data_IF_130097775002
#
_entry.id   IF_130097775002
#
_cell.length_a   1.000
_cell.length_b   1.000
_cell.length_c   1.000
_cell.angle_alpha   90.00
_cell.angle_beta   90.00
_cell.angle_gamma   90.00
#
_symmetry.space_group_name_H-M   'P 1'
#
loop_
_entity.id
_entity.type
_entity.pdbx_description
1 polymer ?
#
# COMPACT_ATOMS: atom_id res chain seq x y z
N UNK A 1 -9.68 5.39 -27.65
CA UNK A 1 -10.05 4.07 -26.40
C UNK A 1 -9.05 3.49 -27.16
N UNK A 2 -7.71 3.04 -26.30
CA UNK A 2 -7.02 1.98 -27.33
C UNK A 2 -7.00 1.11 -26.11
N UNK A 3 -6.54 -0.37 -26.91
CA UNK A 3 -6.74 -1.74 -25.79
C UNK A 3 -5.47 -2.27 -25.74
N UNK A 4 -5.14 -2.51 -24.76
CA UNK A 4 -4.04 -3.13 -24.38
C UNK A 4 -4.09 -4.05 -23.34
N UNK A 5 -3.21 -5.08 -23.85
CA UNK A 5 -3.58 -6.39 -23.74
C UNK A 5 -2.01 -6.53 -22.09
N UNK A 6 -2.95 -6.89 -20.85
CA UNK A 6 -1.79 -7.42 -19.76
C UNK A 6 -1.38 -8.58 -19.49
N UNK A 7 0.12 -8.39 -19.73
CA UNK A 7 1.49 -9.50 -19.84
C UNK A 7 1.57 -9.76 -18.66
N UNK A 8 0.66 -11.17 -18.12
CA UNK A 8 0.73 -11.78 -16.82
C UNK A 8 2.47 -11.45 -16.01
N UNK A 9 3.12 -12.75 -16.78
CA UNK A 9 4.67 -12.66 -16.52
C UNK A 9 5.21 -10.97 -15.89
N UNK A 10 5.01 -10.10 -16.96
CA UNK A 10 5.10 -8.67 -16.38
C UNK A 10 4.64 -8.15 -15.27
N UNK A 11 3.32 -8.33 -15.62
CA UNK A 11 2.57 -8.17 -13.93
C UNK A 11 2.95 -8.61 -12.75
N UNK A 12 3.39 -9.85 -12.72
CA UNK A 12 3.74 -11.07 -11.48
C UNK A 12 4.96 -10.56 -11.35
N UNK A 13 6.76 -10.05 -12.18
CA UNK A 13 7.35 -9.48 -12.10
C UNK A 13 7.76 -8.10 -11.16
N UNK A 14 6.51 -7.17 -11.61
CA UNK A 14 6.07 -5.60 -10.33
C UNK A 14 6.11 -5.82 -9.27
N UNK A 15 4.94 -6.88 -9.34
CA UNK A 15 4.39 -7.34 -8.14
C UNK A 15 5.62 -7.90 -7.30
N UNK A 16 5.68 -8.79 -7.41
CA UNK A 16 6.86 -9.69 -6.90
C UNK A 16 8.15 -8.36 -6.10
N UNK A 17 8.63 -7.82 -7.04
CA UNK A 17 9.40 -6.66 -6.78
C UNK A 17 8.66 -5.64 -5.09
N UNK A 18 7.59 -5.15 -5.80
CA UNK A 18 7.08 -4.57 -5.02
C UNK A 18 6.64 -4.96 -3.24
N UNK A 19 6.37 -6.33 -3.41
CA UNK A 19 5.75 -7.15 -2.22
C UNK A 19 7.10 -7.69 -1.36
N UNK A 20 8.17 -7.85 -2.14
CA UNK A 20 9.80 -8.11 -1.64
C UNK A 20 10.07 -7.00 -0.49
N UNK A 21 9.91 -5.79 -1.16
CA UNK A 21 10.40 -4.09 -0.75
C UNK A 21 9.21 -4.22 0.66
N UNK A 22 8.23 -4.36 0.75
CA UNK A 22 7.34 -4.16 1.68
C UNK A 22 7.50 -4.82 2.65
N UNK A 23 8.23 -6.33 2.65
CA UNK A 23 8.56 -7.92 3.34
C UNK A 23 9.31 -7.17 4.65
N UNK A 24 10.33 -6.07 3.59
CA UNK A 24 11.95 -5.57 4.38
C UNK A 24 11.33 -4.52 5.49
N UNK A 25 9.84 -4.03 5.19
CA UNK A 25 9.95 -2.90 5.76
C UNK A 25 8.53 -3.61 7.04
N UNK A 26 9.15 -3.75 7.86
CA UNK A 26 8.67 -4.40 9.44
C UNK A 26 7.56 -4.56 9.96
N UNK A 27 7.00 -2.93 9.53
CA UNK A 27 5.44 -2.04 9.62
C UNK A 27 4.72 -1.77 8.66
N UNK A 28 5.13 -2.37 7.60
CA UNK A 28 4.06 -2.43 6.24
C UNK A 28 3.37 -3.94 6.23
N UNK A 29 3.19 -4.97 7.05
CA UNK A 29 2.35 -6.15 6.72
C UNK A 29 1.28 -5.97 6.97
N UNK A 30 0.64 -6.00 5.23
CA UNK A 30 -0.31 -6.04 5.08
C UNK A 30 -0.72 -4.69 4.67
N UNK A 31 0.03 -3.53 4.13
CA UNK A 31 -0.37 -1.91 3.98
C UNK A 31 -0.81 -2.25 2.72
N UNK A 32 0.09 -2.88 1.44
CA UNK A 32 0.46 -2.41 0.17
C UNK A 32 -0.92 -3.01 0.08
N UNK A 33 -1.72 -4.17 0.89
CA UNK A 33 -3.03 -5.29 0.28
C UNK A 33 -3.91 -4.00 0.79
N UNK A 34 -3.89 -3.56 2.20
CA UNK A 34 -5.13 -2.45 2.62
C UNK A 34 -5.56 -1.26 1.63
N UNK A 35 -4.10 -0.95 1.64
CA UNK A 35 -4.29 0.40 0.47
C UNK A 35 -4.10 0.95 -0.78
N UNK A 36 -4.31 -0.62 -1.53
CA UNK A 36 -4.76 -0.72 -2.77
C UNK A 36 -6.24 -1.13 -3.01
N UNK A 37 -6.79 -1.74 -1.62
CA UNK A 37 -8.22 -2.10 -1.10
C UNK A 37 -8.82 -0.47 -1.42
N UNK A 38 -8.50 0.07 -0.30
CA UNK A 38 -8.61 1.40 -0.24
C UNK A 38 -9.03 2.10 -1.31
N UNK A 39 -7.80 2.25 -2.21
CA UNK A 39 -7.48 2.91 -2.89
C UNK A 39 -8.74 2.65 -4.67
N UNK A 40 -8.54 1.12 -4.75
CA UNK A 40 -9.47 0.56 -5.64
C UNK A 40 -10.77 1.16 -5.04
N UNK A 41 -11.27 0.68 -4.00
CA UNK A 41 -13.04 1.06 -3.30
C UNK A 41 -13.31 2.49 -3.72
N UNK A 42 -12.31 3.48 -3.19
CA UNK A 42 -12.89 4.94 -3.72
C UNK A 42 -12.25 5.20 -4.90
N UNK A 43 -11.62 4.60 -5.63
CA UNK A 43 -11.66 4.81 -7.40
C UNK A 43 -13.21 4.36 -8.18
N UNK A 44 -13.70 3.55 -7.81
CA UNK A 44 -14.77 2.74 -8.30
C UNK A 44 -16.25 3.91 -7.49
N UNK A 45 -16.22 4.07 -6.24
CA UNK A 45 -16.96 5.25 -5.87
C UNK A 45 -16.79 6.56 -6.34
N UNK A 46 -15.70 7.08 -7.01
CA UNK A 46 -15.66 8.17 -7.50
C UNK A 46 -15.76 8.45 -8.83
N UNK A 47 -16.80 7.34 -9.52
CA UNK A 47 -16.87 6.52 -10.77
C UNK A 47 -15.91 6.37 -11.62
N UNK A 48 -14.97 6.01 -11.41
CA UNK A 48 -13.60 5.86 -12.54
C UNK A 48 -13.59 4.55 -13.13
N UNK A 49 -13.77 4.20 -14.32
CA UNK A 49 -13.82 3.37 -15.02
C UNK A 49 -13.05 1.67 -14.27
N UNK A 50 -13.95 0.80 -14.87
CA UNK A 50 -12.96 -0.51 -13.99
C UNK A 50 -12.17 -0.89 -14.46
N UNK A 51 -11.42 -0.53 -15.51
CA UNK A 51 -9.97 0.18 -16.01
C UNK A 51 -8.97 0.75 -15.14
N UNK A 52 -9.50 2.10 -14.59
CA UNK A 52 -8.66 2.85 -13.97
C UNK A 52 -8.49 2.72 -12.89
N UNK A 53 -9.96 2.11 -12.30
CA UNK A 53 -9.48 1.25 -11.02
C UNK A 53 -8.58 0.38 -10.85
N UNK A 54 -8.51 -0.43 -11.86
CA UNK A 54 -7.58 -1.71 -11.81
C UNK A 54 -6.27 -0.72 -12.00
N UNK A 55 -5.61 0.16 -12.53
CA UNK A 55 -4.45 0.82 -12.63
C UNK A 55 -4.30 1.70 -11.09
N UNK A 56 -5.33 2.18 -10.46
CA UNK A 56 -5.50 2.28 -9.26
C UNK A 56 -4.90 1.61 -8.30
N UNK A 57 -5.73 0.06 -8.14
CA UNK A 57 -5.28 -0.68 -7.33
C UNK A 57 -4.09 -1.34 -7.68
N UNK A 58 -3.25 -1.42 -8.59
CA UNK A 58 -1.96 -2.22 -9.13
C UNK A 58 -1.16 -0.92 -8.79
N UNK A 59 -1.61 0.35 -9.11
CA UNK A 59 -0.06 1.38 -8.89
C UNK A 59 -0.10 1.46 -7.27
N UNK A 60 -1.18 1.26 -6.34
CA UNK A 60 -1.52 1.40 -5.29
C UNK A 60 -0.38 0.24 -4.63
N UNK A 61 -0.06 -0.56 -5.45
CA UNK A 61 0.28 -2.31 -4.95
C UNK A 61 1.95 -1.99 -5.23
N UNK A 62 2.43 -0.81 -6.14
CA UNK A 62 3.65 -0.52 -6.21
C UNK A 62 3.88 1.10 -5.49
N UNK A 63 3.41 1.89 -4.77
CA UNK A 63 3.30 3.15 -4.45
C UNK A 63 5.01 3.45 -4.22
N UNK A 64 5.02 2.38 -2.92
CA UNK A 64 6.54 1.99 -1.98
C UNK A 64 7.34 1.70 -2.29
N UNK A 65 7.35 1.01 -3.72
CA UNK A 65 8.97 0.37 -4.72
C UNK A 65 10.29 1.27 -4.11
N UNK A 66 10.08 2.50 -4.25
CA UNK A 66 11.54 3.09 -4.10
C UNK A 66 11.90 3.33 -2.62
N UNK A 67 11.09 2.59 -1.49
CA UNK A 67 12.06 2.22 -0.37
C UNK A 67 12.95 1.33 -0.33
N UNK A 68 13.05 0.61 -1.21
CA UNK A 68 14.65 -0.43 -1.57
C UNK A 68 15.98 0.85 -1.33
N UNK A 69 15.82 2.30 -1.24
CA UNK A 69 16.62 2.38 -1.42
C UNK A 69 16.98 2.89 0.17
N UNK A 70 15.94 3.29 0.75
CA UNK A 70 16.39 3.81 2.30
C UNK A 70 17.21 2.21 3.58
N UNK A 71 17.90 2.96 3.73
CA UNK A 71 18.49 2.14 4.67
C UNK A 71 17.74 1.49 5.91
N UNK A 72 18.04 0.89 6.11
CA UNK A 72 17.14 -0.80 7.12
C UNK A 72 17.18 -0.05 8.54
N UNK A 73 18.50 0.67 9.25
CA UNK A 73 17.88 1.56 10.40
C UNK A 73 17.48 2.83 10.19
N UNK A 74 16.78 3.44 8.81
CA UNK A 74 16.43 4.32 9.02
C UNK A 74 14.71 3.96 8.85
N UNK A 75 14.24 2.94 8.26
CA UNK A 75 13.11 1.94 7.74
C UNK A 75 12.78 1.50 9.46
N UNK A 76 13.28 0.80 9.99
CA UNK A 76 13.20 -0.02 11.10
C UNK A 76 13.31 0.70 11.92
N UNK A 77 13.27 1.68 12.27
CA UNK A 77 14.00 2.56 13.62
C UNK A 77 12.32 2.83 14.16
N UNK A 78 12.52 2.42 15.30
CA UNK A 78 11.42 2.25 16.15
C UNK A 78 10.68 3.58 16.97
N UNK A 79 11.58 4.63 17.03
CA UNK A 79 11.26 6.43 17.25
C UNK A 79 10.85 7.02 16.01
N UNK A 80 10.26 7.92 16.65
CA UNK A 80 10.24 9.11 15.46
C UNK A 80 11.91 9.12 15.14
N UNK A 81 11.50 9.92 13.41
CA UNK A 81 12.17 10.19 12.72
C UNK A 81 12.82 11.42 12.79
N UNK A 82 13.89 12.07 12.86
CA UNK A 82 14.70 12.98 12.37
C UNK A 82 14.87 13.54 11.21
N UNK A 83 14.65 14.75 11.23
CA UNK A 83 14.49 16.02 9.54
C UNK A 83 15.35 14.88 8.96
N UNK A 84 16.77 15.15 9.07
CA UNK A 84 17.44 14.29 7.99
C UNK A 84 16.88 13.32 7.79
N UNK A 85 16.74 12.46 8.52
CA UNK A 85 15.81 10.72 8.32
C UNK A 85 14.84 10.67 7.48
N UNK A 86 14.29 11.75 7.97
CA UNK A 86 13.18 12.10 6.84
C UNK A 86 13.18 12.29 5.94
N UNK A 87 14.13 13.03 5.28
CA UNK A 87 14.34 13.73 4.10
C UNK A 87 14.80 12.63 3.30
N UNK A 88 15.81 11.62 3.10
CA UNK A 88 16.07 10.62 3.32
C UNK A 88 14.75 9.65 2.71
N UNK A 89 13.63 9.29 3.37
CA UNK A 89 12.21 8.43 2.67
C UNK A 89 11.62 9.52 2.03
N UNK A 90 11.91 11.11 1.48
CA UNK A 90 11.12 11.64 1.16
C UNK A 90 11.61 11.63 -0.43
N UNK A 91 13.03 10.35 -0.31
CA UNK A 91 13.55 10.43 -2.14
C UNK A 91 12.71 9.17 -2.71
N UNK A 92 12.04 8.04 -1.92
CA UNK A 92 11.43 7.27 -2.26
C UNK A 92 10.33 7.33 -3.53
N UNK A 93 9.76 8.38 -3.74
CA UNK A 93 8.78 8.54 -4.76
C UNK A 93 9.61 8.93 -6.12
N UNK A 94 11.19 9.38 -6.07
CA UNK A 94 11.69 9.66 -7.12
C UNK A 94 12.47 8.51 -7.82
N UNK A 95 12.81 7.98 -6.40
CA UNK A 95 13.85 6.60 -6.75
C UNK A 95 12.56 5.40 -7.44
N UNK A 96 11.54 5.66 -7.04
CA UNK A 96 10.47 4.28 -7.34
C UNK A 96 9.81 5.30 -8.97
N UNK A 97 10.19 6.06 -9.36
CA UNK A 97 9.52 6.74 -10.43
C UNK A 97 10.35 5.84 -11.60
N UNK A 98 11.86 6.18 -11.03
CA UNK A 98 13.37 5.84 -11.87
C UNK A 98 13.21 4.05 -12.16
N UNK A 99 12.69 3.25 -11.06
CA UNK A 99 12.62 1.84 -10.95
C UNK A 99 11.50 1.45 -11.97
N UNK A 100 10.34 1.99 -12.38
CA UNK A 100 9.15 1.77 -12.93
C UNK A 100 8.95 2.22 -14.25
N UNK A 101 9.95 3.28 -14.56
CA UNK A 101 9.94 3.63 -15.94
C UNK A 101 10.14 2.87 -17.32
N UNK A 102 11.05 1.92 -17.22
CA UNK A 102 11.35 1.46 -18.22
C UNK A 102 11.11 0.05 -17.94
N UNK A 103 9.98 -0.70 -17.05
CA UNK A 103 9.15 -1.85 -16.96
C UNK A 103 8.01 -1.24 -17.88
N UNK A 104 7.32 -2.64 -18.61
CA UNK A 104 6.41 -2.22 -19.69
C UNK A 104 5.29 -1.75 -19.53
N UNK A 105 5.01 -1.94 -18.27
CA UNK A 105 3.87 -1.69 -17.01
C UNK A 105 4.16 -0.69 -16.08
N UNK A 106 5.54 0.23 -16.22
CA UNK A 106 5.72 1.08 -14.85
C UNK A 106 4.77 2.21 -15.54
N UNK A 107 5.04 2.50 -16.47
CA UNK A 107 3.97 3.64 -16.81
C UNK A 107 2.90 3.86 -16.17
N UNK A 108 1.87 2.96 -16.66
CA UNK A 108 0.50 3.00 -15.56
C UNK A 108 0.75 3.20 -14.38
N UNK A 109 1.51 3.00 -13.50
CA UNK A 109 1.72 3.78 -12.30
C UNK A 109 2.37 4.88 -12.25
N UNK A 110 3.04 5.02 -12.70
CA UNK A 110 4.47 6.31 -12.82
C UNK A 110 3.67 7.48 -11.68
N UNK A 111 2.47 8.25 -12.44
CA UNK A 111 1.74 9.19 -11.61
C UNK A 111 1.64 8.88 -10.01
N UNK A 112 1.36 7.46 -9.79
CA UNK A 112 0.83 7.24 -8.20
C UNK A 112 2.23 6.87 -7.35
N UNK A 113 3.33 6.09 -8.13
CA UNK A 113 4.08 5.77 -7.55
C UNK A 113 5.16 7.29 -7.26
N UNK A 114 5.13 8.03 -8.62
CA UNK A 114 6.03 9.38 -8.02
C UNK A 114 5.30 10.82 -6.76
N UNK A 115 3.61 10.74 -7.26
CA UNK A 115 3.14 11.70 -6.35
C UNK A 115 1.96 11.52 -5.29
N UNK A 116 1.76 10.31 -4.76
CA UNK A 116 1.26 9.37 -4.39
C UNK A 116 1.53 10.42 -2.13
N UNK A 117 2.83 11.55 -2.10
CA UNK A 117 2.84 11.88 -1.43
C UNK A 117 2.48 13.55 -1.98
N UNK A 118 2.63 13.95 -3.07
CA UNK A 118 2.14 15.22 -2.76
C UNK A 118 0.55 15.65 -2.26
N UNK A 119 0.63 16.89 -2.10
CA UNK A 119 -0.59 17.65 -1.54
C UNK A 119 -1.61 18.34 -2.14
N UNK A 120 -2.72 17.77 -2.24
CA UNK A 120 -3.22 18.91 -2.76
C UNK A 120 -3.33 20.66 -2.86
N UNK A 121 -2.61 21.10 -1.51
CA UNK A 121 -1.85 22.59 -1.32
C UNK A 121 -0.83 22.86 -1.77
N UNK A 122 -0.47 22.12 -2.47
CA UNK A 122 1.39 21.82 -2.94
C UNK A 122 2.31 22.08 -2.12
N UNK A 123 2.09 21.63 -0.85
CA UNK A 123 3.37 21.71 0.09
C UNK A 123 3.97 19.86 0.30
N UNK A 124 3.87 19.18 -0.41
CA UNK A 124 3.60 17.87 -0.79
C UNK A 124 4.94 17.90 -1.35
N UNK A 125 5.25 16.87 -1.99
CA UNK A 125 6.65 16.01 -2.67
C UNK A 125 6.50 15.06 -3.43
N UNK A 126 7.50 14.61 -4.09
CA UNK A 126 8.63 15.59 -4.21
C UNK A 126 8.92 16.66 -5.22
N UNK A 127 7.89 17.17 -6.09
CA UNK A 127 7.67 18.10 -6.74
C UNK A 127 6.96 19.71 -6.65
N UNK A 128 6.09 19.38 -5.47
CA UNK A 128 5.25 20.31 -4.91
C UNK A 128 3.84 20.77 -5.92
N UNK A 129 3.18 20.33 -6.74
CA UNK A 129 2.58 19.56 -7.21
C UNK A 129 0.84 20.10 -6.48
N UNK A 130 0.05 21.03 -7.08
CA UNK A 130 -0.98 21.49 -6.23
C UNK A 130 -2.51 21.19 -6.72
N UNK A 131 -3.34 20.79 -6.45
CA UNK A 131 -4.73 21.08 -6.64
C UNK A 131 -4.62 19.40 -8.09
N UNK A 132 -5.35 19.81 -9.31
CA UNK A 132 -5.84 19.20 -10.42
C UNK A 132 -4.31 18.63 -11.14
N UNK A 133 -3.09 19.41 -10.57
CA UNK A 133 -1.73 18.82 -11.32
C UNK A 133 -1.17 17.76 -10.91
N UNK A 134 -1.72 16.99 -9.66
CA UNK A 134 -1.72 15.67 -9.02
C UNK A 134 -2.57 14.45 -9.57
N UNK A 135 -2.61 13.57 -10.47
CA UNK A 135 -3.30 12.63 -11.30
C UNK A 135 -4.18 12.34 -9.89
N UNK A 136 -5.42 12.22 -10.67
CA UNK A 136 -6.44 11.62 -9.58
C UNK A 136 -6.25 10.59 -9.12
N UNK A 137 -5.38 9.71 -9.87
CA UNK A 137 -4.95 8.16 -9.39
C UNK A 137 -4.24 8.23 -7.95
N UNK A 138 -3.33 9.04 -8.06
CA UNK A 138 -2.37 9.47 -6.91
C UNK A 138 -2.97 10.32 -5.78
N UNK A 139 -3.58 10.83 -6.06
CA UNK A 139 -4.93 11.39 -5.13
C UNK A 139 -5.56 10.38 -4.40
N UNK A 140 -6.03 9.55 -5.28
CA UNK A 140 -7.01 8.45 -4.35
C UNK A 140 -5.58 7.76 -3.63
N UNK A 141 -4.71 7.67 -4.29
CA UNK A 141 -4.01 6.64 -3.47
C UNK A 141 -3.35 7.33 -2.19
N UNK A 142 -3.28 8.81 -1.98
CA UNK A 142 -3.07 9.84 -0.94
C UNK A 142 -3.82 9.52 0.26
N UNK A 143 -4.65 9.15 -0.25
CA UNK A 143 -6.03 9.47 0.51
C UNK A 143 -6.06 7.55 1.77
N UNK A 144 -5.77 6.79 0.97
CA UNK A 144 -5.63 5.76 0.95
C UNK A 144 -4.51 4.96 1.78
N UNK A 145 -3.53 5.56 1.67
CA UNK A 145 -2.26 5.59 2.09
C UNK A 145 -2.18 6.13 3.48
N UNK A 146 -3.16 7.89 3.68
CA UNK A 146 -2.75 8.45 4.64
C UNK A 146 -3.53 7.56 5.65
N UNK A 147 -5.04 7.01 5.52
CA UNK A 147 -5.87 6.61 5.91
C UNK A 147 -5.45 5.18 6.92
N UNK A 148 -4.90 4.71 5.83
CA UNK A 148 -3.87 3.26 6.73
C UNK A 148 -2.73 3.68 7.48
N UNK A 149 -2.17 4.72 7.61
CA UNK A 149 -0.85 5.06 8.18
C UNK A 149 -1.37 5.33 9.90
N UNK A 150 -2.30 6.37 9.50
CA UNK A 150 -3.16 6.65 10.56
C UNK A 150 -3.78 5.44 11.62
N UNK A 151 -4.82 4.77 11.09
CA UNK A 151 -5.34 3.26 11.73
C UNK A 151 -4.13 2.36 12.01
N UNK A 152 -3.52 1.99 11.55
CA UNK A 152 -2.02 0.71 11.73
C UNK A 152 -1.32 1.19 12.78
N UNK A 153 -1.48 0.15 13.68
CA UNK A 153 -0.48 0.48 14.51
C UNK A 153 0.91 0.06 14.10
N UNK A 154 2.20 1.62 14.76
CA UNK A 154 3.52 1.59 14.41
C UNK A 154 4.01 1.53 15.85
N UNK A 155 5.74 1.32 15.79
CA UNK A 155 6.35 1.13 17.12
C UNK A 155 6.38 2.14 18.16
N UNK A 156 6.11 3.55 17.25
CA UNK A 156 6.32 4.78 18.24
C UNK A 156 4.84 5.14 18.62
N UNK A 157 3.67 4.53 17.94
CA UNK A 157 2.74 4.94 18.10
C UNK A 157 1.22 3.84 17.93
N UNK A 158 0.41 3.27 18.51
CA UNK A 158 -0.85 3.10 18.25
C UNK A 158 -1.85 3.43 17.39
N UNK A 159 -2.18 3.09 16.21
CA UNK A 159 -2.99 2.77 15.37
C UNK A 159 -4.32 4.04 16.13
N UNK A 160 -4.84 5.64 15.24
CA UNK A 160 -6.02 5.65 15.90
C UNK A 160 -7.11 5.17 15.34
N UNK A 161 -8.77 5.07 16.04
CA UNK A 161 -9.95 4.91 15.30
C UNK A 161 -9.97 5.31 14.10
N UNK A 162 -11.13 4.71 13.12
CA UNK A 162 -11.57 5.13 11.83
C UNK A 162 -12.41 6.38 12.29
N UNK A 163 -12.58 6.70 13.52
CA UNK A 163 -13.44 8.24 13.37
C UNK A 163 -12.73 8.91 13.82
N UNK A 164 -11.53 9.11 14.70
CA UNK A 164 -10.71 9.41 14.69
C UNK A 164 -9.98 9.84 13.32
N UNK A 165 -9.30 9.05 12.76
CA UNK A 165 -8.84 9.44 11.75
C UNK A 165 -9.48 10.36 10.36
N UNK A 166 -10.63 9.70 10.61
CA UNK A 166 -11.90 10.93 9.47
C UNK A 166 -11.77 12.28 10.08
N UNK A 167 -11.74 12.32 10.90
CA UNK A 167 -12.38 13.42 11.94
C UNK A 167 -10.89 14.57 11.62
N UNK A 168 -9.55 13.66 11.73
CA UNK A 168 -8.02 14.58 10.90
C UNK A 168 -8.20 14.95 9.39
N UNK A 169 -8.78 14.14 8.83
CA UNK A 169 -8.56 13.69 7.28
C UNK A 169 -9.48 14.95 7.00
N UNK A 170 -10.29 14.77 7.50
CA UNK A 170 -11.39 16.41 7.78
C UNK A 170 -11.01 17.73 7.56
N UNK A 171 -10.47 17.93 8.64
CA UNK A 171 -9.55 19.20 8.78
C UNK A 171 -8.68 19.47 7.44
N UNK A 172 -8.18 18.31 7.11
CA UNK A 172 -6.99 18.64 5.82
C UNK A 172 -7.62 18.40 4.39
N UNK A 173 -8.94 18.78 4.28
CA UNK A 173 -9.67 18.63 3.38
C UNK A 173 -9.30 20.26 2.46
N UNK A 174 -8.98 19.81 1.09
CA UNK A 174 -8.31 21.25 0.64
C UNK A 174 -6.87 21.46 0.50
N UNK A 175 -6.59 20.67 1.94
CA UNK A 175 -4.95 21.14 2.32
C UNK A 175 -4.14 19.79 1.64
N UNK A 176 -4.21 18.73 2.41
CA UNK A 176 -3.73 17.24 2.20
C UNK A 176 -4.23 16.60 0.99
N UNK A 177 -5.87 16.66 1.03
CA UNK A 177 -6.30 15.89 0.65
C UNK A 177 -7.33 16.54 -0.40
N UNK A 178 -7.55 15.79 -1.57
CA UNK A 178 -8.62 16.69 -2.28
C UNK A 178 -9.81 16.60 -1.90
N UNK A 179 -10.20 18.19 -1.90
CA UNK A 179 -11.67 17.70 -1.13
C UNK A 179 -13.26 17.24 -1.88
N UNK A 180 -12.90 17.06 -3.21
CA UNK A 180 -14.04 16.39 -4.06
C UNK A 180 -13.62 14.84 -3.97
N UNK A 181 -13.10 14.35 -3.89
CA UNK A 181 -12.66 12.57 -3.39
C UNK A 181 -12.65 12.69 -1.82
N UNK A 182 -12.14 13.47 -1.19
CA UNK A 182 -12.06 12.50 0.57
C UNK A 182 -13.30 12.76 0.91
N UNK A 183 -14.49 13.38 0.34
CA UNK A 183 -16.15 13.20 1.11
C UNK A 183 -16.63 11.55 0.81
N UNK A 184 -16.16 11.19 -0.15
CA UNK A 184 -16.64 9.77 -0.77
C UNK A 184 -15.99 8.97 0.21
N UNK A 185 -14.50 9.21 0.56
CA UNK A 185 -13.54 8.06 1.62
C UNK A 185 -14.58 7.99 2.50
N UNK A 186 -14.85 9.38 3.32
CA UNK A 186 -15.72 9.45 4.46
C UNK A 186 -16.91 8.59 4.86
N UNK A 187 -17.75 8.85 3.52
CA UNK A 187 -18.71 8.06 3.36
C UNK A 187 -18.34 6.96 3.49
N UNK A 188 -17.63 6.41 2.68
CA UNK A 188 -17.42 4.87 2.85
C UNK A 188 -16.94 4.20 4.54
N UNK A 189 -16.10 4.88 4.77
CA UNK A 189 -15.73 4.16 6.34
C UNK A 189 -17.14 4.49 7.20
N UNK A 190 -17.88 5.70 7.18
CA UNK A 190 -18.90 5.73 8.31
C UNK A 190 -20.37 4.73 7.90
N UNK A 191 -20.40 4.11 6.82
CA UNK A 191 -21.08 2.99 5.99
C UNK A 191 -20.94 1.68 6.23
N UNK A 192 -19.44 2.09 7.11
CA UNK A 192 -18.60 0.52 7.47
C UNK A 192 -18.11 -0.68 6.19
N UNK A 193 -18.02 0.13 4.91
CA UNK A 193 -17.64 -0.14 4.03
C UNK A 193 -16.43 -1.14 3.45
N UNK A 194 -15.17 -0.34 4.56
CA UNK A 194 -13.94 -0.41 4.69
C UNK A 194 -13.66 -1.54 5.93
N UNK A 195 -14.86 -1.96 6.42
CA UNK A 195 -14.28 -2.59 7.95
C UNK A 195 -13.84 -4.01 7.46
N UNK A 196 -13.65 -4.79 6.43
CA UNK A 196 -13.59 -6.21 6.01
C UNK A 196 -11.74 -6.12 5.31
N UNK A 197 -11.26 -4.67 5.39
CA UNK A 197 -9.65 -4.72 5.23
C UNK A 197 -9.39 -3.96 6.33
N UNK A 198 -9.73 -3.06 7.22
CA UNK A 198 -9.39 -2.46 8.07
C UNK A 198 -8.69 -3.46 9.27
N UNK A 199 -7.13 -3.81 9.90
CA UNK A 199 -6.67 -3.99 10.67
C UNK A 199 -6.19 -5.56 9.57
N UNK A 200 -6.58 -5.83 8.83
CA UNK A 200 -6.45 -7.16 7.75
C UNK A 200 -5.15 -7.30 7.27
N UNK A 201 -4.20 -8.45 6.97
CA UNK A 201 -3.32 -8.75 6.41
C UNK A 201 -3.86 -9.16 4.69
N UNK A 202 -4.91 -9.86 4.70
CA UNK A 202 -5.46 -10.34 3.58
C UNK A 202 -7.43 -10.73 3.73
N UNK A 203 -7.76 -10.61 2.54
CA UNK A 203 -9.45 -11.47 2.84
C UNK A 203 -9.28 -12.71 3.89
N UNK A 204 -10.49 -11.83 4.91
CA UNK A 204 -10.25 -13.22 5.97
C UNK A 204 -9.59 -13.11 7.10
N UNK A 205 -8.12 -12.43 6.83
CA UNK A 205 -7.11 -12.81 7.80
C UNK A 205 -6.59 -11.66 8.84
N UNK A 206 -6.91 -11.21 9.84
CA UNK A 206 -6.84 -9.87 10.73
C UNK A 206 -4.69 -9.68 10.90
N UNK A 207 -4.46 -8.83 11.38
CA UNK A 207 -3.02 -8.59 11.41
C UNK A 207 -2.86 -9.72 13.00
N UNK A 208 -1.92 -9.94 13.58
CA UNK A 208 -1.87 -10.50 14.52
C UNK A 208 -0.59 -9.67 15.21
N UNK A 209 -0.76 -9.79 16.83
CA UNK A 209 -0.03 -9.27 17.77
C UNK A 209 1.26 -10.08 17.56
N UNK A 210 2.28 -9.66 17.97
CA UNK A 210 3.51 -10.27 18.39
C UNK A 210 3.48 -9.58 19.51
N UNK A 211 4.02 -9.98 20.16
CA UNK A 211 4.22 -9.38 22.50
C UNK A 211 5.44 -8.48 22.34
N UNK A 212 6.31 -8.78 21.42
CA UNK A 212 7.38 -7.76 21.28
C UNK A 212 7.43 -6.19 20.43
N UNK A 213 6.56 -6.76 19.62
CA UNK A 213 6.52 -5.60 18.19
C UNK A 213 5.13 -4.88 17.79
N UNK A 214 4.07 -5.84 18.18
CA UNK A 214 2.60 -5.22 18.01
C UNK A 214 2.06 -5.67 17.06
N UNK A 215 0.96 -5.23 16.62
CA UNK A 215 0.19 -5.89 15.29
C UNK A 215 0.88 -5.76 14.21
N UNK A 216 2.12 -6.41 13.94
CA UNK A 216 2.93 -6.27 12.64
C UNK A 216 3.52 -8.08 11.94
N UNK A 217 2.61 -9.08 12.23
CA UNK A 217 2.57 -10.28 12.28
C UNK A 217 1.43 -10.43 10.85
N UNK A 218 1.40 -10.72 9.87
CA UNK A 218 0.73 -10.61 9.05
C UNK A 218 0.32 -12.30 8.75
N UNK A 219 -0.67 -12.42 8.31
CA UNK A 219 -1.28 -14.50 7.93
C UNK A 219 -1.21 -14.08 6.21
N UNK A 220 -0.47 -15.04 5.57
CA UNK A 220 -0.86 -15.36 3.91
C UNK A 220 -2.47 -15.72 3.99
N UNK A 221 -2.69 -15.62 2.82
CA UNK A 221 -4.41 -16.01 2.50
C UNK A 221 -4.38 -17.22 2.22
N UNK A 222 -3.04 -17.91 1.97
CA UNK A 222 -3.08 -19.50 2.02
C UNK A 222 -2.82 -20.35 3.40
N UNK A 223 -2.75 -19.60 4.50
CA UNK A 223 -2.63 -19.93 6.06
C UNK A 223 -3.64 -21.21 6.14
N UNK A 224 -2.74 -22.29 7.33
CA UNK A 224 -3.96 -22.96 8.04
C UNK A 224 -2.81 -23.24 9.35
N UNK A 225 -3.87 -24.43 10.04
CA UNK A 225 -3.56 -24.81 10.96
C UNK A 225 -2.05 -25.21 11.12
N UNK A 226 -1.65 -25.36 11.90
CA UNK A 226 0.18 -25.97 11.85
C UNK A 226 0.89 -25.08 11.39
N UNK A 227 0.33 -24.05 10.18
CA UNK A 227 1.48 -23.25 9.79
C UNK A 227 2.12 -22.50 10.34
N UNK A 228 3.33 -22.36 9.89
CA UNK A 228 4.51 -21.49 11.00
C UNK A 228 4.28 -19.54 10.23
N UNK A 229 4.40 -18.87 10.75
CA UNK A 229 4.40 -17.38 10.61
C UNK A 229 5.84 -16.54 11.34
N UNK A 230 6.71 -15.54 10.58
CA UNK A 230 7.55 -14.75 11.43
C UNK A 230 7.30 -13.70 11.82
N UNK A 231 7.51 -12.79 12.67
CA UNK A 231 7.25 -11.42 12.90
C UNK A 231 8.73 -10.94 12.40
N UNK A 232 8.59 -9.87 11.15
CA UNK A 232 9.03 -9.09 10.65
C UNK A 232 10.12 -8.56 11.08
N UNK A 233 10.33 -8.12 12.23
CA UNK A 233 10.91 -7.37 13.29
C UNK A 233 11.73 -8.21 14.31
N UNK A 234 11.04 -8.68 15.10
CA UNK A 234 11.41 -9.39 16.14
C UNK A 234 12.65 -11.12 15.63
N UNK A 235 11.74 -11.33 14.86
CA UNK A 235 12.26 -13.07 13.62
C UNK A 235 11.34 -13.73 15.01
N UNK A 236 10.57 -13.80 15.60
CA UNK A 236 9.54 -14.43 16.41
C UNK A 236 9.21 -15.60 15.40
N UNK A 237 9.14 -16.62 15.74
CA UNK A 237 8.67 -18.04 14.63
C UNK A 237 7.30 -18.26 15.54
N UNK A 238 5.91 -18.67 14.70
CA UNK A 238 4.84 -18.37 15.75
C UNK A 238 4.12 -19.97 15.17
N UNK A 239 3.51 -20.99 15.56
CA UNK A 239 2.65 -21.86 15.05
C UNK A 239 1.41 -21.04 14.97
N UNK A 240 0.98 -21.29 14.28
CA UNK A 240 -0.83 -20.75 13.61
C UNK A 240 -1.89 -21.73 14.14
N UNK A 241 -2.72 -21.42 14.65
CA UNK A 241 -3.42 -22.34 15.26
C UNK A 241 -5.14 -21.91 15.12
N UNK A 242 -6.26 -22.68 14.76
CA UNK A 242 -7.43 -22.22 14.10
C UNK A 242 -8.06 -22.07 15.30
N UNK A 243 -8.98 -20.89 15.45
CA UNK A 243 -9.68 -20.83 17.24
C UNK A 243 -11.25 -19.85 16.60
N UNK A 244 -12.13 -20.13 16.63
CA UNK A 244 -12.98 -19.52 16.46
C UNK A 244 -13.41 -18.61 15.12
N UNK A 245 -12.95 -19.33 13.84
CA UNK A 245 -13.21 -18.88 12.92
C UNK A 245 -12.27 -17.66 12.25
N UNK A 246 -11.27 -18.27 12.69
CA UNK A 246 -10.11 -17.28 12.25
C UNK A 246 -8.49 -18.20 12.52
N UNK A 247 -7.78 -17.31 13.22
CA UNK A 247 -6.74 -17.99 13.95
C UNK A 247 -6.11 -16.97 14.78
N UNK A 248 -4.97 -17.96 15.88
CA UNK A 248 -4.32 -17.24 16.92
C UNK A 248 -2.34 -17.50 16.32
N UNK A 249 -1.56 -17.26 17.37
CA UNK A 249 -0.77 -17.62 17.23
C UNK A 249 0.31 -17.63 18.66
N UNK A 250 1.42 -18.75 18.57
CA UNK A 250 1.91 -19.21 19.59
C UNK A 250 3.35 -19.20 19.00
N UNK A 251 3.84 -18.29 20.44
CA UNK A 251 5.44 -18.45 19.74
C UNK A 251 6.07 -20.08 19.89
N UNK A 252 6.92 -20.46 19.30
CA UNK A 252 7.75 -21.55 19.77
C UNK A 252 8.96 -21.35 19.34
N UNK A 253 10.08 -19.69 18.69
CA UNK A 253 11.14 -19.61 19.27
C UNK A 253 11.84 -18.21 17.92
N UNK A 254 12.93 -18.16 17.81
CA UNK A 254 13.56 -17.10 17.31
C UNK A 254 13.94 -17.70 15.42
N UNK A 255 14.18 -16.86 14.96
CA UNK A 255 14.95 -17.35 13.44
C UNK A 255 16.25 -16.83 13.74
N UNK A 256 17.36 -17.71 13.25
CA UNK A 256 18.57 -17.15 13.26
C UNK A 256 19.08 -16.21 12.25
N UNK A 257 19.98 -15.40 11.87
CA UNK A 257 20.62 -14.50 10.87
C UNK A 257 19.90 -15.04 9.66
N UNK A 258 19.54 -16.56 8.63
CA UNK A 258 19.47 -16.39 7.83
C UNK A 258 17.47 -16.07 7.20
N UNK A 259 16.79 -15.61 8.01
CA UNK A 259 15.93 -15.28 7.54
C UNK A 259 16.07 -13.86 6.42
N UNK A 260 15.01 -14.55 5.11
CA UNK A 260 15.22 -13.43 3.90
C UNK A 260 13.61 -12.66 3.92
N UNK A 261 13.17 -12.08 3.59
CA UNK A 261 12.05 -11.34 2.95
C UNK A 261 11.59 -11.98 1.47
N UNK A 262 10.42 -12.59 1.72
CA UNK A 262 9.91 -13.28 0.68
C UNK A 262 8.91 -12.38 -0.16
N UNK A 263 8.85 -12.94 -1.40
CA UNK A 263 7.36 -12.00 -2.31
C UNK A 263 5.85 -12.75 -1.45
N UNK A 264 4.86 -11.78 -1.11
CA UNK A 264 3.40 -12.48 -1.16
C UNK A 264 3.28 -13.03 -2.33
N UNK A 265 3.37 -14.33 -2.13
CA UNK A 265 2.96 -15.17 -3.51
C UNK A 265 1.22 -15.31 -3.24
N UNK A 266 0.64 -15.23 -2.15
CA UNK A 266 -0.89 -15.23 -2.44
C UNK A 266 -1.34 -13.86 -2.58
N UNK A 267 -1.46 -12.82 -2.34
CA UNK A 267 -1.67 -11.50 -2.64
C UNK A 267 -1.21 -11.20 -4.18
N UNK A 268 0.41 -11.76 -4.62
CA UNK A 268 0.38 -11.91 -6.16
C UNK A 268 -0.62 -12.99 -7.07
N UNK A 269 -0.90 -14.33 -6.43
CA UNK A 269 -1.53 -14.59 -7.30
C UNK A 269 -2.98 -14.22 -7.34
N UNK A 270 -3.75 -13.66 -5.81
CA UNK A 270 -5.01 -13.15 -6.40
C UNK A 270 -5.37 -12.25 -7.33
N UNK A 271 -4.22 -11.14 -7.34
CA UNK A 271 -4.34 -9.78 -7.83
C UNK A 271 -3.91 -10.69 -9.19
N UNK A 272 -3.22 -11.60 -9.91
CA UNK A 272 -3.15 -12.05 -11.26
C UNK A 272 -4.11 -13.16 -11.43
N UNK A 273 -5.11 -13.62 -10.35
CA UNK A 273 -6.48 -14.50 -11.17
C UNK A 273 -7.67 -12.90 -11.47
N UNK A 274 -7.70 -12.19 -10.58
CA UNK A 274 -8.57 -11.45 -10.93
C UNK A 274 -7.95 -9.75 -11.73
N UNK A 275 -7.12 -9.74 -12.39
CA UNK A 275 -6.94 -8.80 -13.32
C UNK A 275 -7.66 -8.93 -14.46
N UNK A 276 -7.94 -7.62 -14.91
CA UNK A 276 -8.11 -7.61 -16.48
C UNK A 276 -7.29 -8.31 -17.54
N UNK A 277 -8.01 -8.93 -18.39
CA UNK A 277 -7.14 -9.47 -19.46
C UNK A 277 -6.59 -8.43 -20.57
N UNK A 278 -7.54 -7.21 -20.31
CA UNK A 278 -7.52 -6.63 -21.63
C UNK A 278 -7.74 -4.86 -20.52
N UNK A 279 -6.92 -4.22 -20.99
CA UNK A 279 -7.60 -2.70 -20.33
C UNK A 279 -7.72 -1.51 -21.42
N UNK A 280 -9.04 -0.85 -21.65
CA UNK A 280 -9.61 0.02 -22.48
C UNK A 280 -9.17 1.65 -22.09
N UNK A 281 -8.16 2.05 -22.49
CA UNK A 281 -7.40 3.46 -22.02
C UNK A 281 -8.11 4.55 -22.78
N UNK A 282 -8.12 5.72 -22.37
CA UNK A 282 -8.66 6.95 -23.65
C UNK A 282 -6.67 7.05 -24.22
N UNK A 283 -7.08 7.25 -25.32
CA UNK A 283 -5.50 7.73 -26.12
C UNK A 283 -4.58 8.55 -25.48
N UNK A 284 -5.72 9.81 -24.88
CA UNK A 284 -4.51 10.88 -24.22
C UNK A 284 -3.94 10.06 -22.76
N UNK A 285 -4.70 8.93 -22.59
CA UNK A 285 -4.10 8.21 -21.13
C UNK A 285 -2.65 7.96 -21.51
N UNK A 286 -2.69 7.54 -22.39
CA UNK A 286 -1.03 6.75 -22.84
C UNK A 286 0.08 7.51 -23.77
N UNK A 287 -0.46 8.90 -24.22
CA UNK A 287 0.50 10.36 -24.23
C UNK A 287 0.86 10.97 -23.08
N UNK A 288 -0.03 10.94 -22.11
CA UNK A 288 0.67 11.09 -20.58
C UNK A 288 1.83 9.88 -20.29
N UNK A 289 1.76 8.55 -20.64
CA UNK A 289 3.16 8.33 -20.23
C UNK A 289 3.95 7.93 -20.74
N UNK A 290 3.75 9.11 -22.14
CA UNK A 290 4.98 9.26 -23.14
C UNK A 290 5.83 10.11 -22.74
N UNK A 291 4.97 11.62 -22.07
CA UNK A 291 5.70 12.66 -22.35
C UNK A 291 6.01 13.46 -20.55
N UNK A 292 6.33 12.58 -19.66
CA UNK A 292 6.81 12.85 -18.33
C UNK A 292 8.23 12.52 -18.48
N UNK A 293 8.93 13.51 -19.19
CA UNK A 293 10.22 14.07 -18.68
C UNK A 293 10.15 15.16 -17.61
#
# INVERSE_FOLDING_TARGET
>A
METVHINIPLLKSLLSLATVIEAKDPYTGGHTWRVSRYARMLSEKAGLSRDEAFIVYFGSMVHDIGKVSVPEPILSKPDRLTTVEYDIIKKHPAIGRTLVYDHPLGLWTLDIVTSHHERFDGRGYPYGLAGEQINIMARIVAIADAFDAMTSTRPYRAGMSSEAACSLMEKESGAQFDPLLLPYFLDMVNNGELDHVLGHSSDEHLMHTCPDCGPIVALPLATRDGDQVICPKCRGIYNVHASGGGYEIEWIGTVDFTWIPQPDVDTISDVIANAPRVLRLPSTSIDLLATAV
#
